data_IF_335036505336
#
_entry.id   IF_335036505336
#
_cell.length_a   1.000
_cell.length_b   1.000
_cell.length_c   1.000
_cell.angle_alpha   90.00
_cell.angle_beta   90.00
_cell.angle_gamma   90.00
#
_symmetry.space_group_name_H-M   'P 1'
#
loop_
_entity.id
_entity.type
_entity.pdbx_description
1 polymer ?
#
# COMPACT_ATOMS: atom_id res chain seq x y z
N UNK A 1 9.62 24.94 -1.40
CA UNK A 1 8.56 23.59 -1.74
C UNK A 1 9.42 22.94 -2.66
N UNK A 2 9.66 22.95 -3.73
CA UNK A 2 10.70 22.47 -4.89
C UNK A 2 11.97 21.31 -4.51
N UNK A 3 12.61 21.90 -3.42
CA UNK A 3 13.62 20.81 -2.92
C UNK A 3 13.36 20.28 -2.34
N UNK A 4 12.03 19.98 -1.33
CA UNK A 4 11.23 18.82 -0.35
C UNK A 4 11.07 17.90 -1.67
N UNK A 5 10.21 18.68 -2.61
CA UNK A 5 9.92 17.56 -3.19
C UNK A 5 10.94 16.61 -4.46
N UNK A 6 12.08 17.44 -5.17
CA UNK A 6 13.05 16.63 -5.50
C UNK A 6 13.79 15.19 -5.00
N UNK A 7 13.86 15.99 -3.47
CA UNK A 7 14.78 14.79 -2.60
C UNK A 7 13.47 14.02 -2.35
N UNK A 8 12.40 14.02 -2.42
CA UNK A 8 11.53 12.89 -1.96
C UNK A 8 11.05 11.99 -3.25
N UNK A 9 11.05 12.92 -4.22
CA UNK A 9 11.22 12.11 -5.55
C UNK A 9 12.15 10.88 -6.06
N UNK A 10 13.50 12.12 -5.49
CA UNK A 10 15.14 11.16 -5.74
C UNK A 10 14.78 9.74 -4.82
N UNK A 11 14.16 9.83 -3.71
CA UNK A 11 13.81 8.50 -2.67
C UNK A 11 12.90 7.46 -3.61
N UNK A 12 12.44 7.96 -4.56
CA UNK A 12 11.57 7.00 -5.27
C UNK A 12 9.89 7.00 -4.85
N UNK A 13 9.62 8.50 -3.83
CA UNK A 13 8.13 8.81 -3.54
C UNK A 13 7.15 9.60 -4.31
N UNK A 14 6.05 9.06 -4.95
CA UNK A 14 5.13 9.89 -5.36
C UNK A 14 4.77 11.36 -4.73
N UNK A 15 4.58 12.42 -4.86
CA UNK A 15 4.48 13.66 -4.49
C UNK A 15 3.16 14.17 -4.83
N UNK A 16 2.26 13.87 -3.70
CA UNK A 16 1.22 14.95 -4.55
C UNK A 16 1.30 16.77 -4.12
N UNK A 17 0.93 17.27 -4.26
CA UNK A 17 1.23 19.09 -3.96
C UNK A 17 0.04 19.77 -3.50
N UNK A 18 -0.38 20.35 -2.76
CA UNK A 18 -1.27 21.23 -2.33
C UNK A 18 -0.42 22.76 -1.91
N UNK A 19 -0.72 23.41 -2.09
CA UNK A 19 -0.54 24.73 -2.14
C UNK A 19 -0.72 25.84 -1.23
N UNK A 20 -1.67 25.12 -0.43
CA UNK A 20 -2.51 25.83 0.88
C UNK A 20 -3.10 24.70 1.64
N UNK A 21 -3.45 25.37 3.05
CA UNK A 21 -4.10 24.28 3.72
C UNK A 21 -5.31 23.69 3.40
N UNK A 22 -6.24 24.81 2.61
CA UNK A 22 -7.78 24.34 2.04
C UNK A 22 -7.47 23.20 1.07
N UNK A 23 -6.69 23.49 0.33
CA UNK A 23 -6.28 22.86 -0.64
C UNK A 23 -5.64 21.10 -0.31
N UNK A 24 -4.94 21.07 0.73
CA UNK A 24 -4.71 19.72 1.23
C UNK A 24 -5.90 19.18 2.08
N UNK A 25 -6.56 20.19 2.29
CA UNK A 25 -7.89 19.13 3.13
C UNK A 25 -8.83 18.31 1.84
N UNK A 26 -9.23 19.02 1.46
CA UNK A 26 -9.36 18.85 0.08
C UNK A 26 -9.09 17.71 -0.41
N UNK A 27 -7.55 17.74 -1.07
CA UNK A 27 -6.91 16.69 -1.61
C UNK A 27 -6.84 15.04 -0.54
N UNK A 28 -6.78 15.45 0.72
CA UNK A 28 -6.89 14.21 1.54
C UNK A 28 -7.92 13.78 1.92
N UNK A 29 -9.20 14.51 1.49
CA UNK A 29 -11.10 14.12 1.47
C UNK A 29 -11.06 13.32 0.21
N UNK A 30 -10.78 13.72 -0.86
CA UNK A 30 -10.81 13.01 -2.41
C UNK A 30 -9.56 11.57 -2.40
N UNK A 31 -8.83 11.59 -1.59
CA UNK A 31 -7.96 10.47 -2.01
C UNK A 31 -8.64 9.45 -1.24
N UNK A 32 -8.48 8.45 -2.15
CA UNK A 32 -8.62 7.00 -1.14
C UNK A 32 -7.92 6.58 0.04
N UNK A 33 -8.75 5.71 1.19
CA UNK A 33 -8.45 5.61 2.45
C UNK A 33 -7.16 4.49 2.21
N UNK A 34 -6.25 5.49 3.06
CA UNK A 34 -4.80 4.75 3.33
C UNK A 34 -3.90 5.08 1.74
N UNK A 35 -4.18 5.68 1.00
CA UNK A 35 -4.01 6.04 -0.34
C UNK A 35 -2.33 7.11 -0.09
N UNK A 36 -2.33 7.87 1.10
CA UNK A 36 -1.68 8.54 1.73
C UNK A 36 -0.39 8.37 2.53
N UNK A 37 0.69 8.00 2.35
CA UNK A 37 1.44 7.07 3.54
C UNK A 37 2.15 8.60 4.60
N UNK A 38 2.14 9.50 3.59
CA UNK A 38 2.46 10.69 5.44
C UNK A 38 2.25 12.02 4.50
N UNK A 39 2.16 13.07 5.51
CA UNK A 39 1.23 14.71 4.58
C UNK A 39 2.60 15.39 5.15
N UNK A 40 3.35 16.25 4.74
CA UNK A 40 4.78 17.57 4.76
C UNK A 40 3.49 18.51 4.69
N UNK A 41 3.63 19.53 6.28
CA UNK A 41 2.61 20.01 6.44
C UNK A 41 3.32 21.62 6.86
N UNK A 42 3.29 22.32 5.76
CA UNK A 42 4.16 23.83 6.03
C UNK A 42 2.49 24.61 7.10
N UNK A 43 3.59 24.87 8.38
CA UNK A 43 2.66 25.84 9.28
C UNK A 43 2.39 26.89 8.54
N UNK A 44 3.33 27.78 7.83
CA UNK A 44 2.95 29.01 7.90
C UNK A 44 2.73 29.33 6.45
N UNK A 45 1.40 28.93 5.96
CA UNK A 45 0.89 28.98 4.69
C UNK A 45 -0.52 30.22 4.19
N UNK A 46 -0.13 30.76 3.60
CA UNK A 46 -1.34 31.74 3.27
C UNK A 46 -2.97 31.14 3.53
N UNK A 47 -3.93 32.05 3.98
CA UNK A 47 -5.45 32.07 3.96
C UNK A 47 -5.77 30.76 5.17
N UNK A 48 -5.42 29.09 4.88
CA UNK A 48 -5.79 28.41 5.48
C UNK A 48 -4.47 27.87 6.26
N UNK A 49 -3.86 28.27 6.97
CA UNK A 49 -3.02 27.60 8.21
C UNK A 49 -2.76 25.84 8.08
N UNK A 50 -1.39 25.36 8.08
CA UNK A 50 -1.10 24.29 8.66
C UNK A 50 -1.61 23.58 10.11
N UNK A 51 -1.30 24.48 10.73
CA UNK A 51 -2.34 23.91 12.29
C UNK A 51 -3.58 23.97 11.92
N UNK A 52 -4.42 24.88 11.36
CA UNK A 52 -6.16 24.99 10.89
C UNK A 52 -6.04 23.49 9.99
N UNK A 53 -5.31 22.89 9.27
CA UNK A 53 -5.00 22.53 8.02
C UNK A 53 -5.65 20.47 8.89
N UNK A 54 -4.52 20.61 10.04
CA UNK A 54 -3.94 19.37 10.43
C UNK A 54 -5.28 18.94 11.60
N UNK A 55 -6.03 20.00 12.05
CA UNK A 55 -6.71 19.83 12.58
C UNK A 55 -8.09 19.44 11.74
N UNK A 56 -8.33 20.01 10.83
CA UNK A 56 -9.46 19.45 9.92
C UNK A 56 -9.52 18.21 9.53
N UNK A 57 -8.53 17.68 9.18
CA UNK A 57 -8.09 16.43 8.84
C UNK A 57 -8.24 15.28 9.73
N UNK A 58 -7.70 15.57 10.89
CA UNK A 58 -8.28 14.69 12.04
C UNK A 58 -9.22 14.79 12.40
N UNK A 59 -9.94 15.60 12.49
CA UNK A 59 -11.70 15.53 12.45
C UNK A 59 -12.48 14.70 10.92
N UNK A 60 -11.76 14.07 9.79
CA UNK A 60 -12.43 13.57 9.11
C UNK A 60 -13.19 12.01 9.59
N UNK A 61 -14.87 11.91 9.18
CA UNK A 61 -14.71 10.67 9.22
C UNK A 61 -13.85 9.93 8.27
N UNK A 62 -12.73 9.20 8.27
CA UNK A 62 -12.20 8.12 7.72
C UNK A 62 -11.46 7.22 8.76
N UNK A 63 -11.31 6.22 8.41
CA UNK A 63 -10.17 5.22 9.08
C UNK A 63 -8.98 5.44 9.20
N UNK A 64 -8.32 6.13 8.06
CA UNK A 64 -6.68 6.53 7.66
C UNK A 64 -6.28 8.06 8.80
N UNK A 65 -7.44 8.72 9.36
CA UNK A 65 -7.41 10.03 9.71
C UNK A 65 -6.26 9.84 10.75
N UNK A 66 -6.29 9.40 11.87
CA UNK A 66 -5.65 8.54 13.13
C UNK A 66 -4.20 8.09 12.84
N UNK A 67 -4.07 7.69 11.66
CA UNK A 67 -2.55 6.72 11.60
C UNK A 67 -2.03 7.63 10.33
N UNK A 68 -2.60 8.03 9.55
CA UNK A 68 -1.76 9.10 8.51
C UNK A 68 -1.15 10.12 9.64
N UNK A 69 0.67 9.94 9.40
CA UNK A 69 1.31 10.68 10.25
C UNK A 69 1.37 12.50 9.16
N UNK A 70 0.82 13.46 9.99
CA UNK A 70 1.31 14.98 9.55
C UNK A 70 2.51 15.56 10.36
N UNK A 71 3.96 15.67 9.51
CA UNK A 71 5.17 16.59 9.58
C UNK A 71 4.40 17.82 9.60
N UNK A 72 4.73 18.64 10.51
CA UNK A 72 5.33 20.15 10.30
C UNK A 72 6.49 20.65 9.69
N UNK A 73 6.40 21.20 8.65
CA UNK A 73 7.45 21.54 8.34
C UNK A 73 7.31 23.58 8.36
N UNK A 74 8.49 24.01 9.68
CA UNK A 74 8.23 25.37 10.43
C UNK A 74 9.87 25.88 10.35
N UNK A 75 9.64 27.32 10.14
CA UNK A 75 10.89 28.18 9.75
C UNK A 75 11.26 28.17 11.37
N UNK A 76 11.35 27.86 12.35
CA UNK A 76 11.56 28.05 13.63
C UNK A 76 11.05 26.98 14.70
N UNK A 77 12.17 26.56 15.16
CA UNK A 77 12.53 25.06 16.17
C UNK A 77 11.94 25.92 17.76
N UNK A 78 11.28 26.91 17.78
CA UNK A 78 10.83 27.50 19.25
C UNK A 78 9.65 26.34 20.27
N UNK A 79 9.72 26.30 21.25
CA UNK A 79 8.57 25.67 21.61
C UNK A 79 7.11 25.50 21.95
N UNK A 80 7.07 26.92 21.74
CA UNK A 80 5.42 26.98 21.38
C UNK A 80 4.64 26.90 19.98
N UNK A 81 5.41 26.72 19.19
CA UNK A 81 5.13 26.35 18.19
C UNK A 81 4.79 24.72 17.92
N UNK A 82 5.48 23.79 18.59
CA UNK A 82 5.36 22.73 18.85
C UNK A 82 4.44 21.90 19.78
N UNK A 83 4.12 22.52 20.97
CA UNK A 83 3.20 22.30 21.74
C UNK A 83 2.14 22.68 20.90
N UNK A 84 1.33 23.77 19.88
CA UNK A 84 0.38 24.01 19.29
C UNK A 84 0.12 23.15 18.04
N UNK A 85 1.20 22.53 17.34
CA UNK A 85 1.02 21.75 16.27
C UNK A 85 0.81 20.22 16.52
N UNK A 86 1.43 20.05 18.24
CA UNK A 86 1.06 18.62 18.74
C UNK A 86 0.13 18.38 19.11
N UNK A 87 -0.76 19.26 19.55
CA UNK A 87 -2.10 19.84 20.14
C UNK A 87 -3.05 19.16 19.08
N UNK A 88 -2.47 20.16 17.24
CA UNK A 88 -3.09 19.79 16.32
C UNK A 88 -3.40 18.66 15.84
N UNK A 89 -2.20 17.54 16.48
CA UNK A 89 -2.23 16.16 15.79
C UNK A 89 -1.26 15.98 14.99
N UNK A 90 -0.56 16.64 15.20
CA UNK A 90 0.67 16.84 14.35
C UNK A 90 1.84 15.68 14.89
N UNK A 91 2.38 14.71 14.24
CA UNK A 91 3.29 13.77 15.05
C UNK A 91 4.69 14.40 14.86
N UNK A 92 5.31 15.38 14.25
CA UNK A 92 6.94 15.35 13.86
C UNK A 92 6.94 16.80 13.62
N UNK A 93 8.45 17.24 13.31
CA UNK A 93 8.53 18.61 13.24
C UNK A 93 9.89 18.28 12.41
N UNK A 94 10.05 19.36 11.30
CA UNK A 94 11.24 19.42 10.69
C UNK A 94 11.50 20.87 10.25
N UNK A 95 12.56 21.60 11.13
CA UNK A 95 13.24 22.90 10.74
C UNK A 95 13.25 23.21 8.72
N UNK A 96 12.97 24.25 8.95
CA UNK A 96 13.44 24.94 7.48
C UNK A 96 15.13 26.06 7.46
N UNK A 97 15.97 25.24 6.68
CA UNK A 97 15.60 24.44 5.29
C UNK A 97 15.27 23.37 5.77
N UNK A 98 14.66 22.05 5.08
CA UNK A 98 14.66 20.94 5.38
C UNK A 98 15.97 20.00 5.00
N UNK A 99 17.17 19.65 5.92
CA UNK A 99 17.74 18.30 5.98
C UNK A 99 16.99 17.19 5.08
N UNK A 100 17.82 16.94 4.16
CA UNK A 100 17.41 15.31 3.11
C UNK A 100 17.70 14.65 4.37
N UNK A 101 18.53 14.14 4.94
CA UNK A 101 18.83 12.86 5.82
C UNK A 101 17.59 12.66 7.00
N UNK A 102 17.44 14.09 7.60
CA UNK A 102 16.37 14.02 8.48
C UNK A 102 15.24 13.97 8.12
N UNK A 103 15.00 14.51 7.26
CA UNK A 103 13.43 14.02 6.34
C UNK A 103 13.34 12.76 6.05
N UNK A 104 14.66 12.38 5.42
CA UNK A 104 13.84 10.59 5.32
C UNK A 104 14.21 9.80 6.48
N UNK A 105 14.48 10.31 7.75
CA UNK A 105 14.78 9.60 8.91
C UNK A 105 13.30 9.54 9.33
N UNK A 106 13.22 10.78 9.57
CA UNK A 106 11.32 10.94 10.08
C UNK A 106 10.23 10.48 9.06
N UNK A 107 10.40 10.11 7.80
CA UNK A 107 9.59 9.75 6.82
C UNK A 107 9.47 8.10 7.10
N UNK A 108 10.71 8.01 6.93
CA UNK A 108 10.89 6.36 7.13
C UNK A 108 10.43 6.38 8.58
N UNK A 109 10.81 7.00 9.79
CA UNK A 109 10.19 6.66 11.23
C UNK A 109 8.72 6.50 10.96
N UNK A 110 7.71 7.38 10.30
CA UNK A 110 6.60 6.74 10.23
C UNK A 110 5.92 6.28 9.10
N UNK A 111 6.27 6.83 7.38
CA UNK A 111 5.89 6.01 6.54
C UNK A 111 7.02 4.45 6.66
N UNK A 112 8.39 4.81 7.22
CA UNK A 112 9.05 3.74 7.48
C UNK A 112 7.76 2.07 7.89
N UNK A 113 7.40 1.86 6.42
CA UNK A 113 7.55 -0.08 6.77
C UNK A 113 7.60 0.08 7.99
N UNK A 114 7.04 -0.10 9.45
CA UNK A 114 7.37 -1.29 10.36
C UNK A 114 7.49 -2.47 8.85
N UNK A 115 8.78 -3.00 9.10
CA UNK A 115 8.70 -4.10 8.06
C UNK A 115 7.56 -5.42 8.72
N UNK A 116 6.63 -5.04 7.43
CA UNK A 116 5.32 -5.99 8.57
C UNK A 116 5.88 -7.29 8.23
N UNK A 117 6.19 -8.36 9.41
CA UNK A 117 6.10 -9.42 9.60
C UNK A 117 5.16 -10.26 8.40
N UNK A 118 5.82 -11.34 7.84
CA UNK A 118 4.98 -11.97 6.65
C UNK A 118 3.49 -12.37 7.62
N UNK A 119 4.14 -12.77 8.85
CA UNK A 119 2.39 -12.64 9.93
C UNK A 119 1.48 -11.48 9.66
N UNK A 120 2.23 -10.40 9.86
CA UNK A 120 1.27 -8.90 9.41
C UNK A 120 0.59 -9.04 7.92
N UNK A 121 1.21 -9.52 7.29
CA UNK A 121 0.76 -9.34 5.56
C UNK A 121 -0.46 -10.21 5.97
N UNK A 122 -0.21 -11.30 6.31
CA UNK A 122 -1.10 -12.75 6.19
C UNK A 122 -2.68 -11.84 7.01
N UNK A 123 -2.52 -11.28 8.06
CA UNK A 123 -3.28 -10.79 8.94
C UNK A 123 -4.10 -9.47 7.81
N UNK A 124 -3.18 -8.65 7.08
CA UNK A 124 -4.06 -7.64 6.65
C UNK A 124 -4.60 -8.07 5.13
N UNK A 125 -3.74 -9.39 5.24
CA UNK A 125 -4.59 -9.92 3.78
C UNK A 125 -5.88 -10.50 4.18
N UNK A 126 -6.44 -11.14 5.30
CA UNK A 126 -7.49 -11.39 5.89
C UNK A 126 -7.60 -12.87 5.74
N UNK A 127 -5.67 -13.62 6.20
CA UNK A 127 -5.44 -14.83 6.02
C UNK A 127 -4.54 -15.43 7.56
N UNK A 128 -4.64 -16.76 7.38
CA UNK A 128 -3.78 -17.37 8.80
C UNK A 128 -2.78 -17.57 8.42
N UNK A 129 -1.46 -16.47 9.14
CA UNK A 129 -0.03 -17.47 8.78
C UNK A 129 0.30 -18.57 9.94
N UNK A 130 -0.36 -18.53 10.85
CA UNK A 130 -0.35 -19.79 11.49
C UNK A 130 -0.93 -21.08 11.20
N UNK A 131 -1.93 -20.90 10.45
CA UNK A 131 -2.55 -22.12 9.75
C UNK A 131 -1.94 -22.93 8.47
N UNK A 132 -1.33 -21.82 7.69
CA UNK A 132 -0.67 -22.03 6.84
C UNK A 132 0.75 -22.32 7.62
N UNK A 133 1.25 -22.38 8.52
CA UNK A 133 3.01 -22.76 9.42
C UNK A 133 2.25 -24.39 9.36
N UNK A 134 0.92 -24.51 10.20
CA UNK A 134 0.48 -25.48 10.98
C UNK A 134 0.02 -26.91 10.15
N UNK A 135 0.04 -25.77 8.45
CA UNK A 135 -0.19 -26.98 7.21
C UNK A 135 0.87 -27.33 6.49
N UNK A 136 1.85 -26.87 6.84
CA UNK A 136 2.85 -27.12 5.77
C UNK A 136 4.03 -27.68 6.36
N UNK A 137 3.82 -27.59 7.98
CA UNK A 137 5.06 -28.25 8.62
C UNK A 137 6.55 -27.93 8.72
N UNK A 138 6.51 -26.43 7.85
CA UNK A 138 7.67 -26.14 7.43
C UNK A 138 8.17 -24.95 8.07
N UNK A 139 9.62 -24.39 8.23
CA UNK A 139 10.19 -23.42 8.56
C UNK A 139 9.68 -21.62 7.47
N UNK A 140 9.65 -21.06 8.80
CA UNK A 140 9.22 -19.35 8.45
C UNK A 140 10.15 -19.34 6.95
N UNK A 141 11.47 -19.47 7.19
CA UNK A 141 12.35 -19.16 5.86
C UNK A 141 11.53 -19.71 4.62
N UNK A 142 11.29 -21.14 4.29
CA UNK A 142 10.50 -21.71 3.41
C UNK A 142 9.15 -21.03 2.51
N UNK A 143 8.67 -20.46 3.72
CA UNK A 143 7.44 -19.35 3.28
C UNK A 143 7.65 -18.39 2.93
N UNK A 144 8.74 -17.54 3.61
CA UNK A 144 9.11 -15.89 2.64
C UNK A 144 9.74 -16.39 1.58
N UNK A 145 10.51 -17.52 1.25
CA UNK A 145 11.27 -17.54 -0.11
C UNK A 145 9.94 -17.88 -1.17
N UNK A 146 8.95 -18.68 -0.60
CA UNK A 146 7.70 -19.35 -1.42
C UNK A 146 6.83 -18.04 -1.80
N UNK A 147 6.66 -17.07 -1.25
CA UNK A 147 6.42 -15.53 -1.56
C UNK A 147 6.56 -14.89 -1.97
N UNK A 148 8.21 -14.66 -1.84
CA UNK A 148 9.04 -14.02 -3.08
C UNK A 148 9.10 -14.59 -4.25
N UNK A 149 9.11 -15.67 -4.35
CA UNK A 149 9.01 -16.22 -5.61
C UNK A 149 7.77 -16.16 -6.53
N UNK A 150 6.47 -16.04 -5.68
CA UNK A 150 5.20 -15.82 -6.07
C UNK A 150 5.24 -14.34 -6.78
N UNK A 151 5.74 -13.99 -5.89
CA UNK A 151 5.52 -11.78 -6.21
C UNK A 151 6.38 -11.75 -7.58
N UNK A 152 6.93 -12.97 -8.05
CA UNK A 152 8.12 -12.71 -8.89
C UNK A 152 7.24 -13.29 -10.48
N UNK A 153 6.48 -14.03 -10.16
CA UNK A 153 5.62 -15.01 -10.94
C UNK A 153 5.28 -14.39 -11.95
N UNK A 154 5.12 -14.97 -12.97
CA UNK A 154 4.61 -14.27 -14.00
C UNK A 154 3.27 -15.02 -14.65
N UNK A 155 2.98 -16.03 -14.02
CA UNK A 155 1.54 -17.20 -14.47
C UNK A 155 0.03 -15.86 -14.45
N UNK A 156 0.18 -14.82 -14.18
CA UNK A 156 -1.02 -14.04 -14.15
C UNK A 156 -0.67 -13.29 -14.99
N UNK A 157 -0.12 -12.73 -15.09
CA UNK A 157 0.00 -12.07 -16.48
C UNK A 157 -0.16 -13.00 -18.02
N UNK A 158 0.40 -14.07 -18.31
CA UNK A 158 -0.03 -14.84 -19.27
C UNK A 158 -1.12 -15.16 -18.84
N UNK A 159 -1.83 -15.68 -18.03
CA UNK A 159 -3.51 -15.88 -18.34
C UNK A 159 -4.23 -14.68 -18.78
N UNK A 160 -3.78 -13.53 -18.14
CA UNK A 160 -4.67 -12.18 -18.95
C UNK A 160 -3.98 -12.14 -20.77
N UNK A 161 -2.71 -12.38 -20.95
CA UNK A 161 -2.86 -12.03 -22.58
C UNK A 161 -3.32 -13.00 -22.74
N UNK A 162 -3.35 -14.68 -22.19
CA UNK A 162 -3.76 -15.59 -23.04
C UNK A 162 -5.38 -15.20 -23.46
N UNK A 163 -6.23 -14.82 -22.08
CA UNK A 163 -7.88 -14.52 -22.02
C UNK A 163 -7.87 -13.25 -23.07
N UNK A 164 -6.71 -12.08 -23.59
CA UNK A 164 -7.22 -11.18 -24.35
C UNK A 164 -7.06 -12.06 -26.22
N UNK A 165 -5.90 -13.10 -26.32
CA UNK A 165 -5.75 -13.58 -26.87
C UNK A 165 -6.86 -14.52 -27.51
N UNK A 166 -7.91 -15.05 -26.51
CA UNK A 166 -8.68 -16.48 -26.69
C UNK A 166 -7.85 -17.60 -26.94
N UNK A 167 -6.77 -17.59 -25.94
CA UNK A 167 -6.29 -18.88 -26.39
C UNK A 167 -6.84 -19.75 -24.53
N UNK A 168 -7.80 -20.49 -25.00
CA UNK A 168 -8.47 -20.86 -23.53
C UNK A 168 -6.91 -21.85 -23.07
N UNK A 169 -6.40 -23.13 -23.90
CA UNK A 169 -5.48 -23.72 -23.20
C UNK A 169 -4.19 -23.24 -22.54
N UNK A 170 -3.57 -22.34 -22.89
CA UNK A 170 -2.45 -21.37 -22.11
C UNK A 170 -3.25 -20.65 -21.01
N UNK A 171 -4.63 -19.87 -20.94
CA UNK A 171 -5.46 -19.46 -19.88
C UNK A 171 -5.92 -20.80 -19.11
N UNK A 172 -5.81 -21.80 -19.08
CA UNK A 172 -6.52 -22.85 -18.47
C UNK A 172 -5.05 -23.36 -17.46
N UNK A 173 -4.12 -23.61 -18.56
CA UNK A 173 -2.62 -23.56 -17.52
C UNK A 173 -2.33 -22.50 -16.86
N UNK A 174 -2.56 -21.50 -17.04
CA UNK A 174 -2.26 -20.33 -16.15
C UNK A 174 -3.06 -20.27 -15.00
N UNK A 175 -3.65 -20.08 -15.44
CA UNK A 175 -5.00 -19.90 -14.11
C UNK A 175 -4.63 -21.62 -13.42
N UNK A 176 -4.63 -22.61 -13.84
CA UNK A 176 -4.15 -23.79 -12.69
C UNK A 176 -3.41 -23.36 -12.02
N UNK A 177 -2.61 -22.81 -12.46
CA UNK A 177 -1.17 -22.48 -11.77
C UNK A 177 -1.38 -21.26 -10.75
N UNK A 178 -1.67 -20.56 -10.67
CA UNK A 178 -2.71 -19.18 -10.12
C UNK A 178 -3.18 -19.85 -8.98
N UNK A 179 -4.21 -21.02 -9.28
CA UNK A 179 -4.88 -21.43 -8.02
C UNK A 179 -4.21 -22.03 -7.24
N UNK A 180 -3.18 -23.01 -8.06
CA UNK A 180 -2.31 -23.94 -7.20
C UNK A 180 -1.41 -23.34 -6.28
N UNK A 181 -0.71 -21.86 -6.58
CA UNK A 181 0.13 -20.85 -5.58
C UNK A 181 -1.17 -20.61 -4.44
N UNK A 182 -2.17 -19.76 -5.17
CA UNK A 182 -3.40 -19.56 -4.22
C UNK A 182 -3.33 -20.90 -2.64
N UNK A 183 -3.56 -21.85 -3.47
CA UNK A 183 -3.65 -22.83 -2.05
C UNK A 183 -2.55 -23.41 -1.71
N UNK A 184 -1.13 -23.16 -2.00
CA UNK A 184 -0.05 -23.58 -1.45
C UNK A 184 0.19 -22.51 0.25
N UNK A 185 0.25 -21.19 -0.83
CA UNK A 185 0.41 -19.89 0.02
C UNK A 185 -0.84 -19.51 0.85
N UNK A 186 -2.11 -20.40 1.11
CA UNK A 186 -3.15 -19.86 1.81
C UNK A 186 -3.85 -18.84 1.97
N UNK A 187 -3.72 -18.66 0.61
CA UNK A 187 -4.62 -17.03 -0.18
C UNK A 187 -5.74 -17.09 -0.33
N UNK A 188 -6.86 -17.84 0.98
CA UNK A 188 -8.26 -18.52 0.80
C UNK A 188 -9.16 -17.79 -0.78
N UNK A 189 -9.15 -16.66 -0.28
CA UNK A 189 -10.06 -15.35 -1.47
C UNK A 189 -9.73 -16.11 -2.83
N UNK A 190 -8.12 -15.54 -2.93
CA UNK A 190 -7.10 -15.70 -4.13
C UNK A 190 -7.48 -17.24 -4.89
N UNK A 191 -7.81 -18.07 -3.98
CA UNK A 191 -7.54 -19.57 -4.60
C UNK A 191 -9.24 -19.32 -5.06
N UNK A 192 -9.97 -19.46 -4.45
CA UNK A 192 -11.73 -19.09 -4.58
C UNK A 192 -11.68 -18.82 -6.17
N UNK A 193 -11.47 -16.98 -6.52
CA UNK A 193 -11.35 -17.15 -7.02
C UNK A 193 -10.92 -17.32 -8.88
N UNK A 194 -9.84 -17.89 -8.29
CA UNK A 194 -8.93 -18.68 -9.53
C UNK A 194 -9.38 -19.89 -9.86
N UNK A 195 -10.10 -20.15 -8.66
CA UNK A 195 -11.00 -21.86 -8.61
C UNK A 195 -11.72 -22.02 -9.78
N UNK A 196 -12.60 -20.52 -9.34
CA UNK A 196 -13.88 -20.34 -10.79
C UNK A 196 -13.16 -19.99 -11.94
N UNK A 197 -12.46 -19.20 -12.27
CA UNK A 197 -11.43 -18.61 -13.69
C UNK A 197 -11.53 -20.17 -14.13
N UNK A 198 -10.55 -20.93 -13.54
CA UNK A 198 -10.52 -22.73 -13.84
C UNK A 198 -11.46 -23.19 -14.44
N UNK A 199 -12.20 -23.45 -13.56
CA UNK A 199 -13.25 -24.46 -14.12
C UNK A 199 -14.01 -23.81 -15.86
N UNK A 200 -14.62 -22.45 -15.71
CA UNK A 200 -14.92 -22.04 -16.96
C UNK A 200 -13.71 -22.19 -17.90
N UNK A 201 -12.84 -22.38 -17.72
CA UNK A 201 -11.61 -22.43 -18.97
C UNK A 201 -11.63 -24.08 -18.99
N UNK A 202 -11.67 -24.84 -18.27
CA UNK A 202 -11.65 -26.42 -18.16
C UNK A 202 -12.70 -26.30 -19.45
N UNK A 203 -13.91 -25.85 -19.02
CA UNK A 203 -15.32 -26.03 -19.86
C UNK A 203 -15.12 -25.39 -21.34
N UNK A 204 -14.02 -24.61 -21.60
CA UNK A 204 -14.03 -23.91 -22.81
C UNK A 204 -14.94 -22.63 -22.86
N UNK A 205 -15.29 -22.21 -21.58
CA UNK A 205 -15.94 -21.11 -21.65
C UNK A 205 -14.58 -19.86 -20.97
N UNK A 206 -14.10 -18.98 -22.47
CA UNK A 206 -13.20 -18.27 -22.13
C UNK A 206 -14.26 -16.86 -22.09
N UNK A 207 -15.41 -16.44 -22.47
CA UNK A 207 -15.83 -15.16 -21.97
C UNK A 207 -16.29 -15.20 -20.42
N UNK A 208 -16.60 -16.41 -19.95
CA UNK A 208 -17.37 -16.38 -18.71
C UNK A 208 -15.79 -16.13 -17.69
N UNK A 209 -15.11 -16.47 -18.15
CA UNK A 209 -13.68 -17.04 -17.39
C UNK A 209 -13.60 -15.36 -17.64
N UNK A 210 -13.48 -15.02 -18.75
CA UNK A 210 -12.68 -13.56 -18.68
C UNK A 210 -13.84 -11.99 -17.35
N UNK A 211 -14.64 -12.59 -17.58
CA UNK A 211 -16.10 -12.12 -16.45
C UNK A 211 -15.08 -12.15 -15.13
N UNK A 212 -14.88 -13.08 -14.86
CA UNK A 212 -14.80 -13.89 -13.40
C UNK A 212 -13.00 -13.27 -13.29
N UNK A 213 -12.32 -12.66 -14.01
CA UNK A 213 -10.94 -12.47 -14.26
C UNK A 213 -11.06 -11.11 -13.28
N UNK A 214 -12.37 -10.25 -13.56
CA UNK A 214 -12.42 -8.94 -12.49
C UNK A 214 -11.74 -9.52 -11.02
N UNK A 215 -12.55 -10.25 -10.54
CA UNK A 215 -12.67 -10.65 -9.06
C UNK A 215 -11.41 -11.10 -8.72
N UNK A 216 -10.68 -11.96 -9.69
CA UNK A 216 -9.47 -12.64 -9.46
C UNK A 216 -8.46 -11.69 -9.29
N UNK A 217 -8.48 -10.42 -10.67
CA UNK A 217 -7.54 -9.82 -10.46
C UNK A 217 -7.65 -8.17 -9.60
N UNK A 218 -8.37 -8.08 -8.43
CA UNK A 218 -8.98 -7.18 -7.06
C UNK A 218 -8.54 -8.14 -6.38
N UNK A 219 -8.22 -9.87 -5.76
CA UNK A 219 -7.75 -10.60 -4.58
C UNK A 219 -6.15 -10.51 -5.30
N UNK A 220 -5.98 -10.34 -6.56
CA UNK A 220 -4.54 -10.56 -6.46
C UNK A 220 -3.73 -9.24 -6.37
N UNK A 221 -4.32 -8.25 -7.21
CA UNK A 221 -3.49 -6.85 -7.03
C UNK A 221 -3.72 -6.63 -5.25
N UNK A 222 -4.49 -6.83 -4.70
CA UNK A 222 -5.01 -6.65 -2.80
C UNK A 222 -3.76 -7.21 -1.95
N UNK A 223 -3.22 -8.70 -2.55
CA UNK A 223 -2.17 -9.30 -1.94
C UNK A 223 -1.07 -9.17 -2.56
N UNK A 224 -0.81 -8.50 -3.61
CA UNK A 224 0.36 -7.90 -4.20
C UNK A 224 0.86 -6.42 -3.49
N UNK A 225 -0.33 -5.67 -3.14
CA UNK A 225 0.17 -5.02 -2.82
C UNK A 225 0.50 -4.75 -1.16
N UNK A 226 -0.31 -5.48 -0.37
CA UNK A 226 0.34 -6.10 1.28
C UNK A 226 1.36 -6.57 0.94
N UNK A 227 2.02 -7.25 0.05
CA UNK A 227 3.59 -8.41 0.32
C UNK A 227 4.57 -7.52 -0.36
N UNK A 228 4.05 -6.27 -1.27
CA UNK A 228 4.81 -5.09 -1.45
C UNK A 228 5.89 -4.56 -0.45
N UNK A 229 4.62 -3.94 0.42
CA UNK A 229 4.89 -3.69 1.77
C UNK A 229 5.90 -4.04 2.91
N UNK A 230 5.80 -5.21 2.87
CA UNK A 230 6.69 -6.90 3.71
C UNK A 230 7.85 -7.17 2.92
N UNK A 231 8.43 -7.04 1.53
CA UNK A 231 8.90 -7.45 0.57
C UNK A 231 10.20 -7.00 0.17
N UNK A 232 9.98 -5.46 -0.18
CA UNK A 232 10.93 -4.75 -0.91
C UNK A 232 11.90 -3.70 -0.25
N UNK A 233 12.17 -3.52 0.59
CA UNK A 233 12.52 -2.69 1.48
C UNK A 233 13.59 -3.13 2.40
N UNK A 234 14.32 -3.87 1.29
CA UNK A 234 16.13 -4.73 1.88
C UNK A 234 16.84 -4.22 0.83
#
# INVERSE_FOLDING_TARGET
MEITEFLLTNEGATVIKAWNGKEAIEIFELSEEYSIDAILMDIMMPGTDGITAAKAIRSMERADVATVPIIALTANAFTDDKEKSRSAGMNEHLTKPVDSSKLKSVISGYTGKKDLTLRECYLLAGESYDDLLSRLGCDEKIIYNAVKEFMLDLHYIRLLRAIENRDTETAFKAAHTMKGISANLGFTKMYSAFSLVTEELRSGNIEKAAELMTRATDEYQKIIAILKRCMFDK
#
